data_IF_610036849678
#
_entry.id   IF_610036849678
#
_cell.length_a   1.000
_cell.length_b   1.000
_cell.length_c   1.000
_cell.angle_alpha   90.00
_cell.angle_beta   90.00
_cell.angle_gamma   90.00
#
_symmetry.space_group_name_H-M   'P 1'
#
loop_
_entity.id
_entity.type
_entity.pdbx_description
1 polymer ?
#
# COMPACT_ATOMS: atom_id res chain seq x y z
N UNK A 1 6.69 -33.89 5.41
CA UNK A 1 7.44 -32.48 4.09
C UNK A 1 8.95 -32.54 4.24
N UNK A 2 9.32 -32.57 3.08
CA UNK A 2 10.87 -32.11 3.32
C UNK A 2 11.35 -30.39 3.46
N UNK A 3 12.34 -30.76 4.21
CA UNK A 3 12.19 -28.99 4.33
C UNK A 3 13.29 -28.72 2.71
N UNK A 4 13.13 -27.77 2.22
CA UNK A 4 13.72 -27.08 1.23
C UNK A 4 14.69 -26.35 1.49
N UNK A 5 14.94 -25.32 2.37
CA UNK A 5 16.13 -24.62 2.56
C UNK A 5 15.93 -24.25 4.10
N UNK A 6 17.11 -24.37 5.14
CA UNK A 6 16.95 -23.28 6.53
C UNK A 6 17.78 -22.42 6.17
N UNK A 7 17.59 -21.27 6.49
CA UNK A 7 18.19 -19.92 6.57
C UNK A 7 18.28 -18.89 7.77
N UNK A 8 18.93 -17.99 7.91
CA UNK A 8 18.83 -17.16 8.99
C UNK A 8 17.38 -15.84 9.52
N UNK A 9 17.40 -15.49 7.98
CA UNK A 9 16.08 -14.99 7.50
C UNK A 9 15.28 -15.13 6.30
N UNK A 10 14.01 -15.46 6.55
CA UNK A 10 13.01 -15.47 5.12
C UNK A 10 12.10 -14.04 5.70
N UNK A 11 12.03 -13.53 4.20
CA UNK A 11 11.36 -12.09 3.66
C UNK A 11 10.03 -12.44 3.11
N UNK A 12 9.06 -12.66 3.88
CA UNK A 12 7.51 -13.22 2.68
C UNK A 12 7.02 -11.78 2.03
N UNK A 13 7.05 -11.88 0.85
CA UNK A 13 6.22 -10.68 -0.34
C UNK A 13 8.10 -10.07 -0.83
N UNK A 14 7.95 -9.75 -2.36
CA UNK A 14 8.95 -9.30 -2.86
C UNK A 14 8.45 -8.04 -4.04
N UNK A 15 7.87 -7.02 -2.74
CA UNK A 15 7.77 -5.61 -3.53
C UNK A 15 9.31 -4.92 -2.90
N UNK A 16 8.53 -3.49 -2.87
CA UNK A 16 9.09 -2.22 -2.13
C UNK A 16 9.89 -2.73 -0.71
N UNK A 17 9.19 -3.02 -0.26
CA UNK A 17 9.51 -3.37 1.49
C UNK A 17 10.75 -4.20 1.56
N UNK A 18 10.34 -5.44 0.37
CA UNK A 18 10.98 -6.62 0.60
C UNK A 18 12.50 -6.19 0.40
N UNK A 19 12.63 -5.23 -0.74
CA UNK A 19 13.57 -4.96 -1.78
C UNK A 19 14.79 -4.36 -0.60
N UNK A 20 13.72 -3.25 0.40
CA UNK A 20 15.09 -2.60 1.05
C UNK A 20 15.36 -2.99 2.04
N UNK A 21 14.32 -4.00 2.70
CA UNK A 21 14.62 -4.46 3.85
C UNK A 21 16.17 -5.86 3.36
N UNK A 22 15.75 -6.77 2.35
CA UNK A 22 16.73 -7.05 1.88
C UNK A 22 18.71 -6.01 1.76
N UNK A 23 18.05 -5.01 1.04
CA UNK A 23 19.51 -4.19 1.22
C UNK A 23 19.94 -4.24 2.78
N UNK A 24 19.33 -3.87 3.48
CA UNK A 24 20.34 -3.66 4.74
C UNK A 24 20.62 -5.17 5.22
N UNK A 25 20.10 -6.15 5.33
CA UNK A 25 20.24 -7.09 5.55
C UNK A 25 21.53 -7.68 4.68
N UNK A 26 21.79 -7.49 3.42
CA UNK A 26 22.63 -7.94 2.97
C UNK A 26 24.19 -7.17 3.27
N UNK A 27 23.62 -5.68 3.76
CA UNK A 27 24.80 -4.95 4.62
C UNK A 27 25.47 -5.61 5.87
N UNK A 28 24.24 -6.22 6.06
CA UNK A 28 24.82 -6.59 7.62
C UNK A 28 25.51 -8.00 7.72
N UNK A 29 25.46 -8.78 6.45
CA UNK A 29 26.02 -9.91 5.98
C UNK A 29 25.09 -11.20 6.65
N UNK A 30 23.74 -11.01 6.88
CA UNK A 30 23.15 -12.24 7.66
C UNK A 30 22.14 -12.55 6.01
N UNK A 31 22.13 -13.68 6.48
CA UNK A 31 21.93 -14.91 5.18
C UNK A 31 20.08 -14.80 5.28
N UNK A 32 19.55 -14.62 4.21
CA UNK A 32 18.44 -14.57 3.27
C UNK A 32 18.11 -14.96 2.48
N UNK A 33 16.58 -14.89 1.85
CA UNK A 33 16.01 -15.94 1.27
C UNK A 33 14.27 -14.82 0.96
N UNK A 34 14.11 -14.57 -0.35
CA UNK A 34 13.10 -14.09 -0.07
C UNK A 34 11.56 -14.72 -1.40
N UNK A 35 10.96 -14.58 -0.67
CA UNK A 35 9.30 -15.25 -1.17
C UNK A 35 8.69 -14.31 -1.85
N UNK A 36 8.33 -14.13 -3.00
CA UNK A 36 7.21 -13.50 -3.77
C UNK A 36 6.00 -14.68 -4.79
N UNK A 37 4.66 -14.18 -4.54
CA UNK A 37 3.73 -14.90 -5.02
C UNK A 37 3.71 -14.35 -6.90
N UNK A 38 4.28 -13.48 -6.72
CA UNK A 38 4.23 -12.48 -8.19
C UNK A 38 4.99 -13.36 -9.09
N UNK A 39 4.71 -13.49 -10.16
CA UNK A 39 5.61 -14.36 -11.52
C UNK A 39 6.66 -13.02 -12.17
N UNK A 40 6.71 -11.83 -11.88
CA UNK A 40 7.88 -11.18 -11.53
C UNK A 40 7.83 -9.69 -10.39
N UNK A 41 8.72 -8.96 -11.12
CA UNK A 41 8.74 -8.02 -9.55
C UNK A 41 8.07 -6.61 -10.10
N UNK A 42 8.15 -6.28 -9.32
CA UNK A 42 7.36 -4.99 -8.84
C UNK A 42 6.29 -5.17 -7.89
N UNK A 43 5.68 -5.92 -7.57
CA UNK A 43 5.02 -6.28 -6.51
C UNK A 43 3.24 -5.87 -6.63
N UNK A 44 3.14 -4.42 -5.59
CA UNK A 44 1.38 -4.25 -6.42
C UNK A 44 1.45 -3.22 -7.42
N UNK A 45 2.55 -2.47 -7.44
CA UNK A 45 2.59 -1.60 -8.89
C UNK A 45 2.09 -2.63 -10.02
N UNK A 46 2.14 -3.86 -10.45
CA UNK A 46 1.90 -4.62 -11.32
C UNK A 46 0.21 -4.78 -11.08
N UNK A 47 -0.12 -4.28 -10.37
CA UNK A 47 -1.63 -3.95 -10.65
C UNK A 47 -2.41 -2.92 -10.50
N UNK A 48 -1.29 -1.78 -10.56
CA UNK A 48 -2.13 -0.17 -10.63
C UNK A 48 -2.66 -0.02 -12.18
N UNK A 49 -3.60 1.23 -12.06
CA UNK A 49 -3.83 1.41 -13.48
C UNK A 49 -2.90 2.03 -14.27
N UNK A 50 -3.13 2.37 -15.66
CA UNK A 50 -2.09 2.02 -16.71
C UNK A 50 -1.87 3.66 -16.55
N UNK A 51 -2.56 4.62 -16.59
CA UNK A 51 -2.42 6.28 -16.24
C UNK A 51 -1.16 6.37 -14.83
N UNK A 52 -1.48 5.47 -13.94
CA UNK A 52 -1.03 5.97 -12.64
C UNK A 52 0.54 6.70 -12.45
N UNK A 53 0.90 7.56 -12.60
CA UNK A 53 2.15 8.41 -11.79
C UNK A 53 1.93 8.55 -9.92
N UNK A 54 3.25 8.29 -9.83
CA UNK A 54 3.73 8.97 -8.06
C UNK A 54 2.96 10.35 -8.16
N UNK A 55 2.87 10.82 -7.06
CA UNK A 55 2.84 12.14 -6.33
C UNK A 55 4.22 12.58 -5.74
N UNK A 56 5.07 12.25 -6.54
CA UNK A 56 6.63 12.81 -5.79
C UNK A 56 7.65 12.72 -7.07
N UNK A 57 8.72 13.43 -7.06
CA UNK A 57 9.79 12.89 -8.20
C UNK A 57 10.63 11.49 -7.75
N UNK A 58 11.30 11.24 -8.20
CA UNK A 58 12.44 10.08 -8.42
C UNK A 58 12.77 10.09 -7.26
N UNK A 59 13.63 11.47 -7.02
CA UNK A 59 14.63 11.51 -5.50
C UNK A 59 13.96 11.39 -4.09
N UNK A 60 12.75 11.38 -4.23
CA UNK A 60 11.74 11.30 -3.20
C UNK A 60 10.50 10.04 -3.49
N UNK A 61 10.92 9.08 -4.40
CA UNK A 61 10.57 7.83 -4.72
C UNK A 61 11.34 6.80 -4.83
N UNK A 62 12.88 7.00 -4.38
CA UNK A 62 13.64 6.03 -3.83
C UNK A 62 14.25 4.63 -2.87
N UNK A 63 14.08 3.85 -3.46
CA UNK A 63 14.86 3.01 -2.17
C UNK A 63 16.04 3.02 -1.70
N UNK A 64 16.84 2.68 -0.80
CA UNK A 64 18.01 2.84 0.01
C UNK A 64 18.96 2.20 -1.32
N UNK A 65 20.28 3.27 -0.91
CA UNK A 65 21.41 3.05 -2.02
C UNK A 65 20.94 3.04 -3.69
N UNK A 66 20.72 2.52 -3.89
CA UNK A 66 20.66 3.20 -5.47
C UNK A 66 18.92 3.50 -6.08
N UNK A 67 19.28 5.14 -6.81
CA UNK A 67 17.98 6.07 -6.64
C UNK A 67 17.69 5.30 -7.87
N UNK A 68 16.33 5.89 -8.50
CA UNK A 68 15.63 5.76 -8.80
C UNK A 68 15.59 6.86 -10.33
N UNK A 69 15.97 6.05 -11.39
CA UNK A 69 16.48 6.72 -12.44
C UNK A 69 15.70 8.08 -12.49
N UNK A 70 16.33 9.38 -13.33
CA UNK A 70 15.39 10.14 -13.62
C UNK A 70 14.26 9.80 -15.02
N UNK A 71 13.55 10.44 -14.79
CA UNK A 71 11.91 10.36 -16.01
C UNK A 71 11.78 11.80 -16.45
N UNK A 72 11.56 11.59 -17.87
CA UNK A 72 11.04 12.63 -18.42
C UNK A 72 9.92 13.43 -18.20
N UNK A 73 8.76 12.56 -17.18
CA UNK A 73 8.19 14.28 -16.73
C UNK A 73 8.67 14.13 -15.15
N UNK A 74 7.97 15.13 -14.72
CA UNK A 74 8.20 14.87 -13.21
C UNK A 74 7.76 14.23 -12.11
N UNK A 75 6.92 13.56 -12.96
CA UNK A 75 6.55 11.85 -11.55
C UNK A 75 6.75 10.82 -12.25
N UNK A 76 7.60 9.81 -11.88
CA UNK A 76 7.26 8.78 -12.50
C UNK A 76 6.27 7.54 -12.62
N UNK A 77 5.61 7.16 -13.79
CA UNK A 77 5.24 6.08 -13.87
C UNK A 77 4.88 4.99 -13.44
N UNK A 78 3.97 4.30 -13.68
CA UNK A 78 3.49 2.78 -12.91
C UNK A 78 5.02 2.34 -13.78
N UNK A 79 4.83 1.98 -14.89
CA UNK A 79 5.89 1.39 -15.24
C UNK A 79 7.41 1.93 -15.10
N UNK A 80 8.12 3.12 -15.13
CA UNK A 80 9.33 3.32 -14.24
C UNK A 80 9.42 2.75 -12.98
N UNK A 81 8.54 2.58 -12.19
CA UNK A 81 8.38 2.32 -11.13
C UNK A 81 8.59 0.44 -10.77
N UNK A 82 8.16 -0.30 -11.92
CA UNK A 82 8.23 -1.63 -11.90
C UNK A 82 9.39 -1.89 -12.19
N UNK A 83 10.16 -0.92 -13.69
CA UNK A 83 11.41 -1.40 -14.00
C UNK A 83 12.18 -1.04 -13.30
N UNK A 84 12.01 0.11 -11.68
CA UNK A 84 13.24 0.18 -11.56
C UNK A 84 13.47 -0.83 -10.11
N UNK A 85 12.17 -1.18 -9.91
CA UNK A 85 12.19 -2.34 -8.94
C UNK A 85 12.60 -3.44 -9.63
N UNK A 86 12.75 -3.77 -10.79
CA UNK A 86 13.37 -5.03 -11.34
C UNK A 86 14.75 -5.12 -11.60
N UNK A 87 15.07 -3.96 -11.88
CA UNK A 87 16.57 -3.50 -11.97
C UNK A 87 17.32 -3.31 -10.91
N UNK A 88 16.73 -2.83 -9.21
CA UNK A 88 17.10 -2.70 -7.77
C UNK A 88 17.48 -4.49 -7.82
N UNK A 89 16.38 -5.29 -7.59
CA UNK A 89 16.28 -6.69 -7.69
C UNK A 89 17.72 -7.58 -7.91
N UNK A 90 17.68 -6.61 -9.66
CA UNK A 90 19.16 -7.51 -10.00
C UNK A 90 20.07 -6.92 -10.07
N UNK A 91 20.82 -5.64 -9.63
CA UNK A 91 21.93 -4.54 -9.50
C UNK A 91 22.45 -5.53 -7.99
N UNK A 92 21.49 -5.52 -7.27
CA UNK A 92 21.79 -6.19 -5.60
C UNK A 92 21.63 -7.87 -5.53
N UNK A 93 21.30 -8.19 -6.53
CA UNK A 93 21.77 -10.49 -6.95
C UNK A 93 20.98 -10.41 -5.50
N UNK A 94 19.46 -9.98 -5.19
CA UNK A 94 18.66 -10.67 -4.41
C UNK A 94 18.07 -12.20 -4.82
N UNK A 95 18.23 -12.72 -3.66
CA UNK A 95 17.96 -14.02 -3.85
C UNK A 95 16.32 -14.16 -3.42
N UNK A 96 15.69 -14.09 -4.85
CA UNK A 96 14.24 -14.22 -4.89
C UNK A 96 13.68 -15.34 -5.48
N UNK A 97 12.28 -16.10 -5.14
CA UNK A 97 12.15 -17.01 -5.78
C UNK A 97 10.68 -17.02 -5.95
N UNK A 98 10.31 -16.87 -6.88
CA UNK A 98 9.02 -16.56 -7.97
C UNK A 98 8.57 -17.71 -8.43
N UNK A 99 7.52 -17.83 -8.91
CA UNK A 99 6.13 -17.54 -8.31
C UNK A 99 6.38 -18.66 -6.48
N UNK A 100 6.01 -17.90 -5.44
CA UNK A 100 5.63 -18.51 -3.99
C UNK A 100 4.58 -17.79 -3.48
N UNK A 101 3.55 -18.33 -3.15
CA UNK A 101 2.46 -17.73 -2.49
C UNK A 101 2.42 -18.72 -1.00
N UNK A 102 3.04 -17.87 0.11
CA UNK A 102 3.06 -18.53 1.15
C UNK A 102 1.36 -18.33 1.76
N UNK A 103 1.48 -19.57 2.14
CA UNK A 103 -0.33 -19.83 2.68
C UNK A 103 0.04 -19.71 4.43
N UNK A 104 0.86 -20.20 5.15
CA UNK A 104 0.81 -19.89 6.16
C UNK A 104 2.47 -19.95 6.95
N UNK A 105 2.57 -19.60 8.37
CA UNK A 105 3.71 -19.43 9.38
C UNK A 105 3.30 -20.56 10.32
N UNK A 106 3.95 -20.97 10.60
CA UNK A 106 3.91 -21.68 12.18
C UNK A 106 5.36 -21.82 12.54
N UNK A 107 5.24 -21.92 14.47
CA UNK A 107 6.15 -22.17 15.11
C UNK A 107 6.54 -23.58 15.05
N UNK A 108 8.34 -23.69 14.88
CA UNK A 108 8.48 -25.12 14.87
C UNK A 108 10.10 -24.99 15.33
N UNK A 109 9.22 -25.21 17.21
CA UNK A 109 10.58 -25.02 18.22
C UNK A 109 11.06 -23.73 17.88
N UNK A 110 12.77 -23.85 17.89
CA UNK A 110 13.29 -22.22 17.52
C UNK A 110 13.21 -21.67 16.74
N UNK A 111 12.50 -21.72 15.54
CA UNK A 111 12.53 -21.32 14.10
C UNK A 111 10.90 -21.09 14.01
N UNK A 112 10.54 -20.58 12.80
CA UNK A 112 9.59 -20.08 11.69
C UNK A 112 9.55 -21.27 10.73
N UNK A 113 8.60 -22.02 10.56
CA UNK A 113 8.06 -22.69 9.61
C UNK A 113 7.22 -21.88 8.66
N UNK A 114 7.97 -21.60 7.28
CA UNK A 114 7.04 -21.31 6.07
C UNK A 114 6.50 -21.78 5.03
N UNK A 115 5.62 -21.94 5.04
CA UNK A 115 5.06 -23.14 4.07
C UNK A 115 3.91 -22.34 2.88
N UNK A 116 4.19 -23.16 1.62
CA UNK A 116 3.90 -22.71 0.61
C UNK A 116 3.77 -24.19 -0.22
N UNK A 117 2.16 -24.43 -0.36
CA UNK A 117 1.26 -26.05 -0.09
C UNK A 117 2.32 -26.99 0.16
N UNK A 118 3.37 -27.85 -0.71
CA UNK A 118 4.13 -28.89 -0.12
C UNK A 118 5.54 -28.66 0.26
N UNK A 119 6.15 -27.35 0.10
CA UNK A 119 7.29 -26.62 0.38
C UNK A 119 7.16 -25.91 1.32
N UNK A 120 8.26 -26.06 2.05
CA UNK A 120 8.46 -25.89 3.44
C UNK A 120 9.65 -24.98 3.54
N UNK A 121 10.05 -23.83 4.45
CA UNK A 121 11.04 -23.26 4.68
C UNK A 121 11.40 -22.86 6.07
N UNK A 122 12.44 -23.30 6.77
CA UNK A 122 12.65 -22.91 8.37
C UNK A 122 13.75 -21.67 8.34
N UNK A 123 13.39 -20.56 9.19
CA UNK A 123 13.91 -19.58 9.36
C UNK A 123 14.09 -19.32 10.95
N UNK A 124 15.34 -18.69 11.76
CA UNK A 124 15.45 -18.16 12.89
C UNK A 124 14.71 -16.84 12.89
N UNK A 125 14.28 -16.33 11.67
CA UNK A 125 13.60 -14.77 11.56
C UNK A 125 12.79 -15.27 10.30
N UNK A 126 11.85 -14.38 10.32
CA UNK A 126 10.69 -13.82 9.60
C UNK A 126 10.12 -12.30 9.71
N UNK A 127 10.37 -11.87 8.18
CA UNK A 127 9.85 -10.63 8.02
C UNK A 127 8.64 -10.39 6.75
N UNK A 128 7.90 -9.94 7.19
CA UNK A 128 6.36 -10.36 6.60
C UNK A 128 6.76 -8.82 5.59
N UNK A 129 6.53 -8.48 4.41
CA UNK A 129 6.29 -7.40 3.74
C UNK A 129 5.14 -7.61 2.24
N UNK A 130 4.15 -8.16 2.51
CA UNK A 130 3.35 -8.35 1.43
C UNK A 130 2.46 -7.31 1.28
N UNK A 131 2.40 -6.16 2.09
CA UNK A 131 1.90 -5.06 1.29
C UNK A 131 0.21 -5.06 2.19
N UNK A 132 -0.57 -4.16 1.13
CA UNK A 132 -2.20 -4.41 1.35
C UNK A 132 -2.91 -4.87 0.33
N UNK A 133 -2.14 -4.57 -1.05
CA UNK A 133 -3.08 -4.68 -2.20
C UNK A 133 -4.00 -5.96 -2.15
N UNK A 134 -3.66 -6.93 -2.02
CA UNK A 134 -4.31 -8.29 -2.38
C UNK A 134 -5.54 -8.44 -1.20
N UNK A 135 -5.83 -7.27 -0.25
CA UNK A 135 -6.48 -6.94 0.52
C UNK A 135 -7.40 -5.95 0.15
N UNK A 136 -8.32 -5.64 -0.58
CA UNK A 136 -9.08 -4.06 -0.76
C UNK A 136 -10.31 -4.29 0.19
N UNK A 137 -10.80 -3.16 0.66
CA UNK A 137 -11.46 -2.95 2.01
C UNK A 137 -12.66 -2.68 0.90
N UNK A 138 -13.98 -2.99 1.51
CA UNK A 138 -15.25 -2.47 1.02
C UNK A 138 -15.80 -2.02 1.86
N UNK A 139 -16.64 -0.71 2.47
CA UNK A 139 -17.34 -0.67 3.61
C UNK A 139 -18.69 -1.48 3.05
N UNK A 140 -19.42 -1.75 4.30
CA UNK A 140 -20.98 -2.37 4.31
C UNK A 140 -21.71 -1.14 4.17
N UNK A 141 -22.41 -1.01 3.00
CA UNK A 141 -23.71 -0.26 2.72
C UNK A 141 -25.13 -0.69 3.17
N UNK A 142 -26.11 -0.29 3.31
CA UNK A 142 -27.37 -0.93 3.19
C UNK A 142 -27.56 -1.24 1.77
N UNK A 143 -28.71 -2.03 1.18
CA UNK A 143 -29.16 -2.21 0.37
C UNK A 143 -28.00 -2.70 -0.97
N UNK A 144 -26.39 -2.54 -0.90
CA UNK A 144 -25.92 -2.50 -1.62
C UNK A 144 -25.65 -4.09 -2.45
N UNK A 145 -26.35 -5.00 -1.70
CA UNK A 145 -26.19 -6.50 -2.47
C UNK A 145 -27.45 -6.20 -3.38
N UNK A 146 -28.20 -5.72 -3.71
CA UNK A 146 -29.15 -4.89 -4.58
C UNK A 146 -28.79 -4.30 -5.39
N UNK A 147 -27.67 -3.76 -5.28
CA UNK A 147 -27.48 -3.09 -6.50
C UNK A 147 -27.02 -3.59 -8.18
N UNK A 148 -27.53 -3.56 -9.22
CA UNK A 148 -27.11 -4.01 -10.47
C UNK A 148 -26.61 -3.37 -11.09
N UNK A 149 -25.65 -2.08 -11.07
CA UNK A 149 -24.94 -1.70 -11.49
C UNK A 149 -23.55 -2.48 -11.08
N UNK A 150 -22.63 -1.95 -11.82
CA UNK A 150 -21.19 -2.40 -11.62
C UNK A 150 -20.72 -1.86 -10.39
N UNK A 151 -19.63 -3.12 -9.63
CA UNK A 151 -19.13 -2.48 -8.82
C UNK A 151 -17.41 -2.69 -9.12
N UNK A 152 -16.71 -2.22 -8.77
CA UNK A 152 -14.65 -2.50 -8.95
C UNK A 152 -13.97 -1.41 -7.78
N UNK A 153 -13.71 -2.33 -7.03
CA UNK A 153 -12.05 -2.09 -6.05
C UNK A 153 -11.45 -0.90 -7.04
N UNK A 154 -10.74 0.44 -6.06
CA UNK A 154 -9.21 0.38 -7.26
C UNK A 154 -8.36 -0.09 -7.33
N UNK A 155 -7.98 -1.19 -6.48
CA UNK A 155 -7.43 -2.32 -6.70
C UNK A 155 -7.59 -3.12 -8.31
N UNK A 156 -8.51 -3.04 -9.20
CA UNK A 156 -8.74 -4.16 -9.75
C UNK A 156 -9.21 -2.65 -11.15
N UNK A 157 -9.50 -1.57 -11.29
CA UNK A 157 -9.51 -0.24 -12.04
C UNK A 157 -7.75 -0.69 -12.47
N UNK A 158 -8.19 -0.44 -14.30
CA UNK A 158 -7.08 -0.49 -14.80
C UNK A 158 -7.31 1.03 -15.96
N UNK A 159 -8.58 1.63 -16.45
CA UNK A 159 -8.55 2.78 -17.46
C UNK A 159 -9.91 3.12 -17.31
N UNK A 160 -10.25 3.75 -18.03
CA UNK A 160 -11.27 5.11 -17.69
C UNK A 160 -12.62 4.09 -19.03
N UNK A 161 -12.26 3.33 -19.76
CA UNK A 161 -13.10 3.13 -21.23
C UNK A 161 -14.02 2.60 -20.30
N UNK A 162 -14.65 1.27 -19.80
CA UNK A 162 -15.50 0.33 -19.03
C UNK A 162 -16.69 1.47 -18.61
N UNK A 163 -16.49 2.56 -18.19
CA UNK A 163 -17.04 3.83 -17.69
C UNK A 163 -17.84 5.07 -19.08
N UNK A 164 -17.42 5.11 -19.92
CA UNK A 164 -17.60 5.88 -21.10
C UNK A 164 -19.03 6.14 -20.79
N UNK A 165 -19.48 7.49 -20.92
CA UNK A 165 -20.95 7.98 -20.57
C UNK A 165 -21.61 7.09 -19.69
N UNK A 166 -21.15 6.73 -18.60
CA UNK A 166 -22.13 6.15 -17.50
C UNK A 166 -22.20 6.58 -16.45
N UNK A 167 -23.38 6.87 -15.30
CA UNK A 167 -23.01 7.78 -13.89
C UNK A 167 -22.09 6.62 -13.09
N UNK A 168 -21.05 7.63 -12.77
CA UNK A 168 -20.11 6.65 -12.21
C UNK A 168 -19.55 7.59 -10.69
N UNK A 169 -20.27 6.58 -9.46
CA UNK A 169 -20.00 7.01 -8.36
C UNK A 169 -18.27 6.68 -8.09
N UNK A 170 -17.68 7.56 -7.52
CA UNK A 170 -16.05 7.28 -6.78
C UNK A 170 -16.23 7.48 -5.23
N UNK A 171 -16.18 6.38 -4.59
CA UNK A 171 -16.19 6.20 -2.76
C UNK A 171 -15.02 6.58 -2.28
N UNK A 172 -14.70 7.27 -1.48
CA UNK A 172 -13.03 7.80 -0.73
C UNK A 172 -12.25 8.75 -1.06
N UNK A 173 -11.57 9.44 -0.35
CA UNK A 173 -11.07 10.78 -0.29
C UNK A 173 -9.81 10.90 -0.75
N UNK A 174 -8.99 10.12 -0.78
CA UNK A 174 -7.55 10.06 -0.96
C UNK A 174 -7.35 9.94 -1.92
N UNK A 175 -5.67 10.29 -2.44
CA UNK A 175 -4.73 9.86 -3.90
C UNK A 175 -5.36 9.38 -4.73
N UNK A 176 -6.01 7.96 -4.44
CA UNK A 176 -6.39 6.94 -5.38
C UNK A 176 -7.59 7.85 -5.84
N UNK A 177 -8.63 8.22 -5.30
CA UNK A 177 -9.76 8.58 -5.44
C UNK A 177 -9.92 9.49 -6.25
N UNK A 178 -8.74 11.16 -5.59
CA UNK A 178 -8.84 11.93 -6.30
C UNK A 178 -8.39 11.75 -8.07
N UNK A 179 -7.18 11.14 -8.47
CA UNK A 179 -6.39 10.24 -9.44
C UNK A 179 -7.41 9.65 -10.26
N UNK A 180 -8.09 8.79 -10.04
CA UNK A 180 -9.02 8.01 -10.49
C UNK A 180 -10.39 8.43 -10.80
N UNK A 181 -10.99 9.66 -10.23
CA UNK A 181 -12.22 10.74 -10.12
C UNK A 181 -11.33 11.84 -11.65
N UNK A 182 -10.36 11.86 -11.13
CA UNK A 182 -9.69 13.19 -12.20
C UNK A 182 -9.81 12.36 -13.96
N UNK A 183 -9.75 11.21 -14.35
CA UNK A 183 -9.49 10.20 -15.43
C UNK A 183 -10.93 9.71 -15.91
N UNK A 184 -11.53 9.61 -14.69
CA UNK A 184 -12.97 8.88 -15.20
C UNK A 184 -13.84 9.89 -15.56
N UNK A 185 -13.92 11.04 -14.91
CA UNK A 185 -14.73 12.10 -15.17
C UNK A 185 -14.52 13.06 -16.79
N UNK A 186 -13.16 12.73 -17.13
CA UNK A 186 -12.98 12.68 -19.03
C UNK A 186 -14.27 12.07 -19.48
N UNK A 187 -14.77 11.04 -19.19
CA UNK A 187 -15.59 10.09 -20.10
C UNK A 187 -16.76 9.70 -19.55
N UNK A 188 -17.12 10.08 -18.24
CA UNK A 188 -18.40 9.99 -17.53
C UNK A 188 -18.78 10.67 -16.54
N UNK A 189 -20.40 10.81 -16.28
CA UNK A 189 -21.01 11.81 -14.92
C UNK A 189 -20.39 10.88 -13.85
N UNK A 190 -19.77 12.03 -13.57
CA UNK A 190 -19.39 11.25 -12.36
C UNK A 190 -20.08 11.95 -10.86
N UNK A 191 -19.84 11.16 -9.44
CA UNK A 191 -20.51 11.75 -8.59
C UNK A 191 -19.16 11.14 -7.18
N UNK A 192 -18.82 12.39 -6.41
CA UNK A 192 -17.80 11.76 -5.49
C UNK A 192 -18.08 11.84 -4.16
N UNK A 193 -17.69 10.55 -3.40
CA UNK A 193 -18.24 10.52 -2.19
C UNK A 193 -16.86 10.19 -1.22
N UNK A 194 -16.74 10.99 0.16
CA UNK A 194 -15.62 11.40 1.09
C UNK A 194 -16.26 11.46 2.27
N UNK A 195 -16.21 10.64 3.29
CA UNK A 195 -16.27 11.13 4.82
C UNK A 195 -16.66 11.99 5.46
N UNK A 196 -15.31 12.90 4.75
CA UNK A 196 -14.51 14.18 5.47
C UNK A 196 -14.76 15.12 3.86
N UNK A 197 -15.03 16.85 4.16
CA UNK A 197 -14.44 17.09 2.92
C UNK A 197 -12.96 16.90 2.28
N UNK A 198 -12.52 16.53 1.12
CA UNK A 198 -11.02 16.35 0.79
C UNK A 198 -9.61 17.44 1.29
N UNK A 199 -9.13 17.48 1.32
CA UNK A 199 -8.17 18.39 1.74
C UNK A 199 -6.93 17.80 0.47
N UNK A 200 -6.67 19.43 -0.20
CA UNK A 200 -5.27 19.51 -1.24
C UNK A 200 -4.59 20.37 -0.54
N UNK A 201 -3.61 19.68 -1.05
CA UNK A 201 -2.05 20.42 -1.26
C UNK A 201 -1.93 21.21 -1.75
N UNK A 202 -1.29 22.45 -1.46
CA UNK A 202 -1.24 23.34 -2.36
C UNK A 202 -0.32 23.18 -3.75
N UNK A 203 -0.44 23.73 -4.92
CA UNK A 203 -0.44 23.19 -6.41
C UNK A 203 1.37 23.65 -6.79
N UNK A 204 1.65 24.09 -6.09
CA UNK A 204 3.77 24.25 -6.04
C UNK A 204 4.34 23.00 -5.02
N UNK A 205 3.75 22.41 -4.23
CA UNK A 205 4.00 21.02 -3.58
C UNK A 205 3.87 19.99 -3.99
N UNK A 206 4.65 18.65 -4.13
CA UNK A 206 4.37 17.51 -4.10
C UNK A 206 4.43 16.72 -3.27
N UNK A 207 4.15 15.19 -3.17
CA UNK A 207 4.10 14.52 -1.77
C UNK A 207 5.23 13.95 -1.08
N UNK A 208 6.74 14.92 -1.05
CA UNK A 208 7.36 15.15 -0.83
C UNK A 208 7.10 16.10 1.16
N UNK A 209 6.29 16.88 0.81
CA UNK A 209 5.40 17.55 1.96
C UNK A 209 4.99 16.00 2.85
N UNK A 210 4.20 15.10 2.39
CA UNK A 210 3.61 14.39 3.12
C UNK A 210 4.79 13.74 4.17
N UNK A 211 6.19 13.22 3.28
CA UNK A 211 7.34 12.75 3.91
C UNK A 211 7.53 13.45 5.03
N UNK A 212 7.80 15.06 4.32
CA UNK A 212 8.23 15.83 5.58
C UNK A 212 7.71 15.90 7.38
N UNK A 213 6.19 16.11 6.36
CA UNK A 213 5.62 15.71 8.02
C UNK A 213 5.75 14.65 8.68
N UNK A 214 5.55 13.41 8.14
CA UNK A 214 5.83 12.04 8.42
C UNK A 214 7.30 12.25 9.45
N UNK A 215 8.13 12.90 9.09
CA UNK A 215 9.39 12.81 9.91
C UNK A 215 9.58 14.03 11.32
N UNK A 216 8.41 15.30 10.54
CA UNK A 216 8.74 16.02 12.05
C UNK A 216 8.00 15.34 12.96
N UNK A 217 6.76 14.38 12.72
CA UNK A 217 5.99 13.98 13.80
C UNK A 217 6.66 12.90 14.17
N UNK A 218 7.54 11.89 13.62
CA UNK A 218 8.08 11.06 14.61
C UNK A 218 9.71 11.74 15.67
N UNK A 219 9.94 12.69 14.93
CA UNK A 219 11.12 13.70 15.48
C UNK A 219 10.28 13.92 16.68
N UNK A 220 9.35 14.66 16.87
CA UNK A 220 8.42 14.94 18.15
C UNK A 220 8.24 14.13 19.08
N UNK A 221 7.54 12.84 18.62
CA UNK A 221 7.09 11.54 19.29
C UNK A 221 8.23 11.06 19.98
N UNK A 222 9.30 11.40 19.57
CA UNK A 222 11.01 10.98 20.03
C UNK A 222 11.11 11.63 21.16
N UNK A 223 11.05 13.09 21.03
CA UNK A 223 11.40 14.22 21.42
C UNK A 223 10.80 14.42 22.72
N UNK A 224 9.26 13.24 22.79
CA UNK A 224 8.16 13.72 23.72
C UNK A 224 7.45 15.18 23.48
N UNK A 225 7.76 15.67 22.12
CA UNK A 225 7.08 16.81 21.90
C UNK A 225 5.29 16.88 20.71
N UNK A 226 4.41 17.37 21.97
CA UNK A 226 3.14 17.12 20.70
C UNK A 226 3.46 18.04 19.54
N UNK A 227 3.43 17.71 18.42
CA UNK A 227 3.43 18.92 17.44
C UNK A 227 1.68 19.06 17.13
N UNK A 228 1.56 20.73 17.27
CA UNK A 228 0.05 20.95 17.74
C UNK A 228 -0.56 21.79 16.39
N UNK A 229 0.30 20.71 15.12
CA UNK A 229 -0.64 21.51 14.22
C UNK A 229 -1.83 20.62 13.79
N UNK A 230 -2.98 21.70 13.47
CA UNK A 230 -3.76 21.50 12.74
C UNK A 230 -3.92 21.75 11.32
N UNK A 231 -4.58 20.97 10.20
CA UNK A 231 -4.66 21.32 8.99
C UNK A 231 -3.83 20.63 7.91
N UNK A 232 -3.73 18.75 7.98
CA UNK A 232 -3.37 18.01 6.85
C UNK A 232 -2.80 16.54 7.50
N UNK A 233 -3.75 15.53 6.78
CA UNK A 233 -3.21 14.28 6.79
C UNK A 233 -2.24 13.67 6.13
N UNK A 234 -1.33 12.53 6.58
CA UNK A 234 -0.84 12.01 5.53
C UNK A 234 -1.50 11.61 4.16
N UNK A 235 -2.82 11.69 4.07
CA UNK A 235 -3.97 11.28 2.66
C UNK A 235 -4.09 12.56 2.44
N UNK A 236 -3.82 13.81 2.75
CA UNK A 236 -3.86 15.06 1.64
C UNK A 236 -3.72 14.63 0.31
N UNK A 237 -4.56 14.94 -0.99
CA UNK A 237 -4.59 14.98 -2.05
C UNK A 237 -3.18 15.69 -2.64
N UNK A 238 -2.61 15.10 -3.33
CA UNK A 238 -1.47 15.87 -3.94
C UNK A 238 -1.80 16.22 -5.07
N UNK A 239 -1.90 17.41 -5.76
CA UNK A 239 -2.30 18.22 -6.65
C UNK A 239 -0.82 18.16 -8.15
N UNK A 240 -1.20 16.51 -8.40
CA UNK A 240 -0.71 16.60 -9.52
C UNK A 240 -1.29 16.72 -11.10
N UNK A 241 -0.71 17.07 -11.99
CA UNK A 241 -1.12 17.41 -13.24
C UNK A 241 -2.58 16.29 -13.41
N UNK A 242 -3.01 15.56 -13.50
CA UNK A 242 -4.19 15.08 -13.63
C UNK A 242 -5.39 15.33 -12.77
N UNK A 243 -5.37 15.72 -11.57
CA UNK A 243 -5.73 16.38 -10.25
C UNK A 243 -6.22 17.91 -10.45
N UNK A 244 -4.67 18.71 -10.78
CA UNK A 244 -4.71 20.12 -11.31
C UNK A 244 -5.94 20.02 -12.49
N UNK A 245 -5.99 19.42 -13.80
CA UNK A 245 -6.70 19.35 -14.66
C UNK A 245 -7.96 18.79 -14.36
N UNK A 246 -8.29 18.07 -13.53
CA UNK A 246 -9.98 18.09 -12.70
C UNK A 246 -10.16 19.04 -12.10
N UNK A 247 -9.33 20.19 -11.21
CA UNK A 247 -9.84 21.25 -10.71
C UNK A 247 -10.39 21.89 -11.90
N UNK A 248 -9.21 22.21 -12.49
CA UNK A 248 -9.97 23.12 -13.87
C UNK A 248 -11.25 23.42 -14.39
N UNK A 249 -11.73 21.80 -14.32
CA UNK A 249 -13.22 21.12 -14.95
C UNK A 249 -13.90 21.45 -13.66
N UNK A 250 -14.00 21.69 -12.63
CA UNK A 250 -14.82 21.94 -11.77
C UNK A 250 -15.55 20.45 -11.67
N UNK A 251 -14.79 19.06 -11.71
CA UNK A 251 -14.99 17.75 -10.99
C UNK A 251 -15.03 17.55 -9.57
N UNK A 252 -13.94 18.26 -8.80
CA UNK A 252 -13.17 17.69 -7.48
C UNK A 252 -14.24 18.47 -6.07
N UNK A 253 -15.71 18.40 -6.27
CA UNK A 253 -16.68 18.61 -5.84
C UNK A 253 -16.91 16.89 -4.99
N UNK A 254 -17.25 16.87 -3.87
CA UNK A 254 -17.34 15.17 -3.12
C UNK A 254 -18.80 15.98 -2.14
N UNK A 255 -19.93 14.75 -2.10
CA UNK A 255 -20.91 14.89 -0.99
C UNK A 255 -20.39 14.01 0.12
N UNK A 256 -20.79 13.81 1.49
CA UNK A 256 -21.09 13.10 2.06
C UNK A 256 -21.52 11.64 1.89
N UNK A 257 -21.33 10.58 2.82
CA UNK A 257 -21.86 9.39 2.32
C UNK A 257 -23.32 9.32 1.93
N UNK A 258 -23.56 8.56 1.38
CA UNK A 258 -25.52 8.16 1.46
C UNK A 258 -26.03 7.50 2.19
N UNK A 259 -26.90 7.44 2.11
CA UNK A 259 -27.21 6.28 3.57
C UNK A 259 -27.76 4.75 3.15
N UNK A 260 -28.55 4.48 2.06
CA UNK A 260 -28.65 3.54 1.16
C UNK A 260 -28.40 2.99 -0.52
N UNK A 261 -28.17 1.98 -0.89
CA UNK A 261 -28.29 1.77 -1.93
C UNK A 261 -29.57 1.58 -2.66
N UNK A 262 -29.84 1.59 -3.59
CA UNK A 262 -31.21 1.34 -4.21
C UNK A 262 -31.08 0.27 -5.33
N UNK A 263 -31.50 -0.07 -6.18
CA UNK A 263 -31.36 -1.43 -7.20
C UNK A 263 -30.67 -0.69 -8.81
N UNK A 264 -30.75 0.93 -8.89
CA UNK A 264 -30.02 1.72 -10.15
C UNK A 264 -29.45 2.95 -9.44
N UNK A 265 -28.92 3.10 -8.08
CA UNK A 265 -28.31 4.41 -7.37
C UNK A 265 -28.31 3.99 -6.33
N UNK A 266 -28.80 5.25 -5.31
CA UNK A 266 -28.21 5.36 -3.60
C UNK A 266 -28.95 6.52 -3.42
N UNK A 267 -29.22 6.62 -2.72
CA UNK A 267 -29.99 7.40 -1.71
C UNK A 267 -29.68 7.95 -0.49
N UNK A 268 -29.52 9.32 0.13
CA UNK A 268 -29.43 10.01 1.23
C UNK A 268 -30.73 10.33 2.48
N UNK A 269 -30.47 10.61 3.24
CA UNK A 269 -31.33 10.43 4.26
C UNK A 269 -32.42 11.96 4.19
N UNK A 270 -32.12 12.64 3.72
CA UNK A 270 -32.93 13.94 2.97
C UNK A 270 -34.06 13.62 1.84
N UNK A 271 -33.86 12.02 1.79
CA UNK A 271 -34.72 11.87 0.52
C UNK A 271 -34.50 11.64 -1.06
N UNK A 272 -32.71 12.41 -1.09
CA UNK A 272 -32.78 13.19 -2.24
C UNK A 272 -32.02 11.68 -2.50
N UNK A 273 -32.12 11.23 -4.31
CA UNK A 273 -31.49 9.83 -4.67
C UNK A 273 -30.68 10.20 -6.04
N UNK A 274 -29.76 9.07 -6.79
CA UNK A 274 -28.89 9.54 -7.44
C UNK A 274 -28.74 7.96 -8.65
N UNK A 275 -29.43 8.18 -9.85
CA UNK A 275 -28.81 7.02 -10.33
C UNK A 275 -27.16 6.71 -10.77
N UNK A 276 -27.19 5.50 -10.11
CA UNK A 276 -25.68 5.04 -10.85
C UNK A 276 -25.65 3.84 -11.42
N UNK A 277 -24.38 3.87 -12.30
CA UNK A 277 -24.48 3.03 -13.38
C UNK A 277 -23.20 1.92 -12.98
N UNK A 278 -22.23 2.76 -12.08
CA UNK A 278 -21.08 1.87 -11.76
C UNK A 278 -20.54 3.04 -10.27
N UNK A 279 -20.03 1.72 -9.43
CA UNK A 279 -19.11 2.63 -8.34
C UNK A 279 -17.64 2.03 -8.50
N UNK A 280 -16.96 2.99 -8.36
CA UNK A 280 -15.37 2.50 -7.94
C UNK A 280 -14.98 2.73 -6.36
N UNK A 281 -14.47 1.85 -5.67
CA UNK A 281 -14.68 1.86 -4.27
C UNK A 281 -13.18 1.98 -4.06
N UNK A 282 -12.79 3.50 -3.86
CA UNK A 282 -11.47 3.97 -3.45
C UNK A 282 -11.13 4.07 -2.05
N UNK A 283 -11.35 3.22 -1.07
CA UNK A 283 -12.03 2.76 0.02
C UNK A 283 -10.63 2.24 0.71
N UNK A 284 -9.60 2.37 0.20
CA UNK A 284 -8.65 1.53 0.97
C UNK A 284 -8.59 0.32 1.08
N UNK A 285 -7.35 -0.15 1.74
CA UNK A 285 -7.23 -1.34 1.87
C UNK A 285 -7.04 -2.08 3.32
N UNK A 286 -6.68 -3.37 3.62
CA UNK A 286 -6.22 -3.85 4.81
C UNK A 286 -4.87 -4.60 4.33
N UNK A 287 -4.00 -4.92 5.56
CA UNK A 287 -2.49 -5.84 5.46
C UNK A 287 -2.98 -6.84 5.08
N UNK A 288 -2.52 -7.58 4.14
CA UNK A 288 -2.09 -8.95 3.90
C UNK A 288 -1.32 -9.92 4.80
N UNK A 289 -2.23 -10.40 5.54
CA UNK A 289 -1.44 -11.21 7.02
C UNK A 289 -2.23 -12.38 6.64
N UNK A 290 -2.66 -12.96 6.49
CA UNK A 290 -3.12 -14.33 5.55
C UNK A 290 -2.38 -15.37 6.35
N UNK A 291 -1.44 -15.04 5.59
CA UNK A 291 -0.22 -16.34 6.07
C UNK A 291 0.35 -16.19 7.31
N UNK A 292 -0.25 -15.23 8.22
CA UNK A 292 0.23 -15.25 9.98
C UNK A 292 -0.78 -15.88 10.58
N UNK A 293 -1.97 -16.07 10.12
CA UNK A 293 -3.13 -16.54 11.32
C UNK A 293 -3.08 -17.65 11.78
N UNK A 294 -2.07 -18.41 11.18
CA UNK A 294 -1.72 -19.73 12.47
C UNK A 294 -1.03 -19.72 13.09
N UNK A 295 -0.33 -17.95 13.31
CA UNK A 295 0.16 -17.85 15.01
C UNK A 295 -0.91 -17.36 15.90
N UNK A 296 -1.89 -16.89 15.51
CA UNK A 296 -3.09 -16.56 16.79
C UNK A 296 -2.59 -14.82 17.17
N UNK A 297 -2.24 -14.14 16.05
CA UNK A 297 -1.54 -13.17 16.48
C UNK A 297 -1.92 -11.66 16.45
N UNK A 298 -2.73 -11.80 15.24
CA UNK A 298 -3.83 -11.09 14.70
C UNK A 298 -4.66 -10.36 15.67
N UNK A 299 -5.04 -9.02 15.47
CA UNK A 299 -5.82 -7.86 16.04
C UNK A 299 -7.50 -7.91 15.81
N UNK A 300 -8.81 -7.35 15.89
CA UNK A 300 -9.70 -7.26 15.38
C UNK A 300 -9.72 -6.63 13.89
N UNK A 301 -8.83 -5.45 14.47
CA UNK A 301 -8.38 -4.85 13.22
C UNK A 301 -7.87 -5.26 12.00
N UNK A 302 -7.71 -6.39 11.55
CA UNK A 302 -6.44 -7.07 11.22
C UNK A 302 -5.40 -5.96 11.18
N UNK A 303 -5.01 -6.45 12.32
CA UNK A 303 -3.32 -5.76 11.78
C UNK A 303 -2.71 -6.67 13.02
N UNK A 304 -1.51 -6.40 13.55
CA UNK A 304 -0.39 -7.51 14.38
C UNK A 304 0.16 -5.95 15.36
N UNK A 305 -0.26 -6.47 16.91
CA UNK A 305 0.64 -5.22 17.91
C UNK A 305 1.90 -5.66 17.62
N UNK A 306 3.14 -4.10 17.49
CA UNK A 306 4.36 -4.34 17.16
C UNK A 306 4.84 -3.55 17.88
N UNK A 307 5.99 -3.10 18.42
CA UNK A 307 6.97 -2.38 19.01
C UNK A 307 8.27 -1.83 17.59
N UNK A 308 7.88 -0.82 17.48
CA UNK A 308 8.12 -0.32 16.01
C UNK A 308 8.13 -1.27 15.04
N UNK A 309 8.65 -2.26 14.64
CA UNK A 309 8.35 -3.41 13.25
C UNK A 309 8.31 -4.99 13.92
N UNK A 310 8.50 -4.71 14.97
CA UNK A 310 9.09 -6.54 15.65
C UNK A 310 7.26 -6.65 16.13
N UNK A 311 6.98 -7.75 16.28
CA UNK A 311 5.91 -8.45 16.46
C UNK A 311 6.16 -8.82 18.18
N UNK A 312 4.67 -7.79 19.12
CA UNK A 312 5.06 -7.96 20.66
C UNK A 312 4.58 -9.73 21.06
N UNK A 313 3.77 -9.87 20.32
CA UNK A 313 3.42 -11.46 20.55
C UNK A 313 4.97 -13.24 19.71
N UNK A 314 5.45 -12.23 18.90
CA UNK A 314 6.10 -13.23 18.12
C UNK A 314 7.56 -12.74 18.22
N UNK A 315 8.35 -12.83 18.74
CA UNK A 315 9.90 -12.16 19.24
C UNK A 315 10.94 -11.97 17.74
N UNK A 316 10.53 -13.40 17.22
CA UNK A 316 11.10 -13.55 15.57
C UNK A 316 10.49 -13.26 14.70
N UNK A 317 9.53 -12.49 14.56
CA UNK A 317 8.42 -12.33 13.13
C UNK A 317 8.98 -10.24 13.41
N UNK A 318 9.08 -9.91 12.34
CA UNK A 318 8.95 -8.39 11.97
C UNK A 318 8.29 -8.10 11.05
N UNK A 319 7.14 -7.10 10.64
CA UNK A 319 6.29 -6.42 9.74
C UNK A 319 6.63 -5.08 9.42
N UNK A 320 7.05 -4.73 8.00
CA UNK A 320 7.53 -3.84 7.03
C UNK A 320 6.95 -3.47 6.28
N UNK A 321 6.67 -2.10 5.82
CA UNK A 321 5.39 -1.54 4.84
C UNK A 321 4.11 -1.94 4.82
N UNK A 322 3.29 -2.17 5.86
CA UNK A 322 1.49 -2.05 5.89
C UNK A 322 1.28 -0.92 5.95
N UNK A 323 2.19 0.33 6.23
CA UNK A 323 1.50 1.68 6.77
C UNK A 323 1.64 1.92 7.85
N UNK A 324 0.72 2.77 8.38
CA UNK A 324 1.36 3.67 9.66
C UNK A 324 1.73 2.86 10.87
N UNK A 325 1.12 1.99 10.79
CA UNK A 325 1.12 1.17 11.96
C UNK A 325 2.26 0.23 11.74
N UNK A 326 3.48 0.23 11.19
CA UNK A 326 4.18 -0.41 11.39
C UNK A 326 5.12 0.84 10.87
N UNK A 327 5.02 1.84 11.18
CA UNK A 327 5.74 3.10 11.01
C UNK A 327 5.34 4.29 10.15
N UNK A 328 5.27 5.70 10.43
CA UNK A 328 4.88 6.48 9.60
C UNK A 328 5.47 6.50 8.29
N UNK A 329 4.91 6.49 7.45
CA UNK A 329 5.22 6.87 6.07
C UNK A 329 5.95 5.42 5.42
N UNK A 330 6.12 4.34 6.49
CA UNK A 330 6.41 3.28 5.85
C UNK A 330 6.09 2.41 4.49
N UNK A 331 4.49 2.77 4.42
CA UNK A 331 3.95 2.61 3.18
C UNK A 331 4.19 3.15 1.22
N UNK A 332 5.69 3.85 1.89
CA UNK A 332 5.75 4.87 0.58
C UNK A 332 7.50 4.53 0.28
N UNK A 333 7.87 4.61 -0.94
CA UNK A 333 9.04 3.73 -1.37
C UNK A 333 10.00 4.43 -0.77
N UNK A 334 9.79 6.12 -0.49
CA UNK A 334 11.06 6.48 0.17
C UNK A 334 10.57 6.43 1.78
N UNK A 335 10.03 6.40 2.78
CA UNK A 335 9.55 5.79 3.49
C UNK A 335 9.91 4.89 4.13
N UNK A 336 9.55 3.50 3.59
CA UNK A 336 9.98 2.41 3.85
C UNK A 336 11.31 1.88 4.33
N UNK A 337 12.57 3.07 3.68
CA UNK A 337 13.55 2.80 3.99
C UNK A 337 14.23 3.06 5.52
N UNK A 338 13.43 3.39 6.41
CA UNK A 338 13.92 4.02 8.20
C UNK A 338 13.28 2.89 8.39
N UNK A 339 12.64 1.80 8.18
CA UNK A 339 11.62 1.06 9.09
C UNK A 339 13.13 -0.08 8.92
N UNK A 340 12.81 0.07 7.16
CA UNK A 340 13.60 -1.34 6.98
C UNK A 340 15.10 -1.38 7.13
N UNK A 341 15.77 -0.24 7.56
CA UNK A 341 17.12 -0.63 8.15
C UNK A 341 16.88 -0.97 9.57
N UNK A 342 16.24 -0.51 10.57
CA UNK A 342 16.27 -0.65 12.10
C UNK A 342 15.61 -2.33 12.14
N UNK A 343 14.98 -2.66 11.29
CA UNK A 343 14.38 -3.84 11.32
C UNK A 343 15.53 -5.05 11.05
N UNK A 344 16.19 -4.52 10.57
CA UNK A 344 17.88 -5.25 9.64
C UNK A 344 18.95 -5.16 10.84
N UNK A 345 18.82 -4.24 11.63
CA UNK A 345 19.74 -3.90 12.99
C UNK A 345 19.12 -5.14 13.91
N UNK A 346 17.66 -4.73 14.21
CA UNK A 346 17.38 -5.68 14.97
C UNK A 346 17.69 -7.04 14.91
N UNK A 347 17.17 -7.34 13.77
CA UNK A 347 17.30 -9.08 13.70
C UNK A 347 19.02 -9.37 13.43
N UNK A 348 19.77 -8.54 12.96
CA UNK A 348 21.33 -8.92 13.36
C UNK A 348 21.01 -9.24 14.73
N UNK A 349 21.15 -8.31 15.79
CA UNK A 349 21.30 -8.49 16.88
C UNK A 349 20.28 -9.64 17.70
N UNK A 350 19.32 -10.25 17.32
CA UNK A 350 18.81 -11.13 17.35
C UNK A 350 19.21 -12.40 17.41
N UNK A 351 20.13 -12.30 16.01
CA UNK A 351 20.70 -13.64 15.53
C UNK A 351 22.21 -13.40 16.05
N UNK A 352 23.02 -12.41 16.42
CA UNK A 352 23.89 -12.65 17.08
C UNK A 352 23.64 -13.24 18.74
#
# INVERSE_FOLDING_TARGET
MSITTETDVIIIGGGQAALATAYFLKRKGVSFIILDEQAQAGGAWLHTWDSLRLFSPNSWSSLPGWMMPETEQTYPTRNEVIEYLRQYEQRYHFPVIRPVHVDRVEVEGDFLGVYAGKRLWRAKAVVSTTGTWSHPYIPSYPGQENFKGLQLHSAYYQNAETFKNKNVMIVGGGNSGAQILAEVSKVANTLWITPTPPQFLADDVDGRVLFLRATERLKAQLEGRTVDQPIGGLGDIVMIDSVKEARARGVLHSKPPFSTFTENGVSWEDGSSQQIDAVIWCTGFKAALEHLKSLGILEENNTILVDGTRSVKQPNLWLVGYGEWTGLGSATLVGVSRTARTTAEEISEFLD
#
